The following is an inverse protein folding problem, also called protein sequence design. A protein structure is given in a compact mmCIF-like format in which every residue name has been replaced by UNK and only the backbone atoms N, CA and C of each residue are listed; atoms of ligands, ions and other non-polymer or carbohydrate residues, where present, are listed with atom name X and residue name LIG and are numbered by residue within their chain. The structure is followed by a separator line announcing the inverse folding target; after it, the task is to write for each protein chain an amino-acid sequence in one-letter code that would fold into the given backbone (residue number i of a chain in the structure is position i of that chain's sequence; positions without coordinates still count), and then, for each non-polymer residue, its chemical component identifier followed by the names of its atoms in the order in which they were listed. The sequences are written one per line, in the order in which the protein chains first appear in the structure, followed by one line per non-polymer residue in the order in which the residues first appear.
data_IF_324846017938
#
_entry.id   IF_324846017938
#
_cell.length_a   1.000
_cell.length_b   1.000
_cell.length_c   1.000
_cell.angle_alpha   90.00
_cell.angle_beta   90.00
_cell.angle_gamma   90.00
#
_symmetry.space_group_name_H-M   'P 1'
#
loop_
_entity.id
_entity.type
_entity.pdbx_description
1 polymer ?
#
# COMPACT_ATOMS: atom_id res chain seq x y z
N UNK A 1 24.92 -11.47 34.00
CA UNK A 1 24.49 -12.75 34.11
C UNK A 1 23.90 -14.01 33.08
N UNK A 2 23.96 -12.91 31.48
CA UNK A 2 23.79 -13.73 30.68
C UNK A 2 24.69 -15.17 30.00
N UNK A 3 26.11 -14.18 30.63
CA UNK A 3 27.23 -15.34 30.19
C UNK A 3 26.82 -17.05 31.05
N UNK A 4 26.64 -16.87 32.09
CA UNK A 4 25.91 -18.14 32.86
C UNK A 4 24.70 -19.40 32.77
N UNK A 5 23.50 -18.77 31.97
CA UNK A 5 22.68 -19.37 31.23
C UNK A 5 22.71 -20.01 30.04
N UNK A 6 23.66 -18.92 29.22
CA UNK A 6 24.44 -19.95 27.86
C UNK A 6 25.15 -21.06 28.40
N UNK A 7 26.05 -21.47 28.99
CA UNK A 7 26.38 -22.34 29.41
C UNK A 7 26.34 -23.46 30.27
N UNK A 8 25.04 -23.09 31.11
CA UNK A 8 23.79 -23.96 31.49
C UNK A 8 23.45 -25.03 30.33
N UNK A 9 22.58 -24.21 29.50
CA UNK A 9 22.35 -24.93 28.04
C UNK A 9 23.06 -25.52 27.09
N UNK A 10 24.45 -25.33 26.73
CA UNK A 10 25.69 -26.14 26.30
C UNK A 10 25.97 -27.28 27.19
N UNK A 11 25.62 -27.60 28.48
CA UNK A 11 26.62 -28.65 29.27
C UNK A 11 24.98 -29.79 29.59
N UNK A 12 23.88 -28.99 29.53
CA UNK A 12 22.39 -30.00 29.51
C UNK A 12 22.46 -30.46 27.76
N UNK A 13 22.71 -30.12 26.87
CA UNK A 13 22.90 -30.50 25.56
C UNK A 13 23.98 -32.04 25.34
N UNK A 14 25.01 -31.49 25.62
CA UNK A 14 26.11 -32.35 25.88
C UNK A 14 26.01 -33.28 26.79
N UNK A 15 25.16 -33.72 27.31
CA UNK A 15 24.60 -34.44 28.56
C UNK A 15 23.62 -35.40 27.85
N UNK A 16 22.63 -34.81 27.03
CA UNK A 16 21.80 -35.71 25.68
C UNK A 16 22.02 -36.10 24.90
N UNK A 17 23.31 -36.36 24.09
CA UNK A 17 24.24 -36.61 23.36
C UNK A 17 25.24 -38.21 23.62
N UNK A 18 25.58 -37.74 25.39
CA UNK A 18 26.06 -38.93 25.83
C UNK A 18 25.43 -40.16 26.30
N UNK A 19 23.90 -39.82 25.87
CA UNK A 19 23.16 -41.06 26.51
C UNK A 19 22.62 -41.76 25.75
N UNK A 20 22.83 -41.89 24.22
CA UNK A 20 22.86 -42.83 23.16
C UNK A 20 21.29 -43.03 22.83
N UNK A 21 19.89 -42.06 22.80
CA UNK A 21 19.22 -42.70 22.65
C UNK A 21 18.32 -41.55 21.75
N UNK A 22 17.63 -41.38 20.62
CA UNK A 22 16.85 -41.02 19.94
C UNK A 22 17.29 -40.38 18.46
N UNK A 23 16.92 -40.36 17.53
CA UNK A 23 17.15 -39.92 15.72
C UNK A 23 16.48 -38.40 16.25
N UNK A 24 17.18 -37.59 16.02
CA UNK A 24 16.30 -35.93 16.25
C UNK A 24 15.61 -36.41 14.77
N UNK A 25 13.93 -35.77 14.81
CA UNK A 25 13.30 -35.60 13.98
C UNK A 25 13.57 -34.80 12.51
N UNK A 26 13.44 -34.95 11.68
CA UNK A 26 13.96 -33.80 10.68
C UNK A 26 13.77 -32.50 10.74
N UNK A 27 12.79 -32.51 11.39
CA UNK A 27 11.61 -31.03 11.61
C UNK A 27 12.68 -30.06 12.35
N UNK A 28 13.27 -30.73 12.87
CA UNK A 28 14.13 -29.89 14.58
C UNK A 28 15.27 -29.80 13.76
N UNK A 29 16.13 -30.84 13.15
CA UNK A 29 17.22 -29.82 11.84
C UNK A 29 17.12 -28.82 11.24
N UNK A 30 15.98 -28.66 10.63
CA UNK A 30 15.30 -27.46 10.01
C UNK A 30 15.39 -26.17 10.76
N UNK A 31 14.67 -26.06 12.07
CA UNK A 31 14.26 -25.44 13.02
C UNK A 31 15.65 -24.56 12.88
N UNK A 32 16.87 -26.01 13.74
CA UNK A 32 18.14 -25.10 13.88
C UNK A 32 18.60 -24.57 13.14
N UNK A 33 18.27 -24.76 12.01
CA UNK A 33 19.31 -24.07 10.40
C UNK A 33 18.24 -23.00 10.69
N UNK A 34 16.99 -22.41 10.54
CA UNK A 34 16.58 -21.60 10.34
C UNK A 34 17.05 -20.10 11.52
N UNK A 35 16.98 -20.90 12.55
CA UNK A 35 17.02 -20.00 13.52
C UNK A 35 18.90 -19.54 13.91
N UNK A 36 19.68 -20.40 13.53
CA UNK A 36 21.12 -20.13 12.82
C UNK A 36 21.58 -19.31 12.15
N UNK A 37 20.38 -19.35 10.47
CA UNK A 37 20.37 -18.34 9.87
C UNK A 37 19.79 -16.95 9.92
N UNK A 38 18.79 -17.03 10.79
CA UNK A 38 18.13 -15.65 11.33
C UNK A 38 19.29 -14.87 12.36
N UNK A 39 20.21 -15.97 13.17
CA UNK A 39 20.71 -15.19 13.87
C UNK A 39 22.38 -14.82 13.39
N UNK A 40 22.55 -14.70 12.19
CA UNK A 40 23.77 -14.49 11.24
C UNK A 40 23.32 -12.97 10.36
N UNK A 41 21.92 -13.28 9.98
CA UNK A 41 21.55 -11.67 9.42
C UNK A 41 21.59 -10.58 10.83
N UNK A 42 20.79 -11.11 12.03
CA UNK A 42 20.85 -10.44 13.07
C UNK A 42 22.35 -9.46 13.48
N UNK A 43 23.33 -10.57 13.21
CA UNK A 43 24.86 -9.72 14.07
C UNK A 43 25.00 -8.64 12.80
N UNK A 44 24.42 -8.77 10.83
CA UNK A 44 25.18 -8.32 10.25
C UNK A 44 24.35 -6.48 9.96
N UNK A 45 23.04 -6.96 10.94
CA UNK A 45 22.22 -6.24 10.74
C UNK A 45 22.55 -4.62 11.62
N UNK A 46 23.45 -5.00 12.83
CA UNK A 46 23.63 -4.16 14.25
C UNK A 46 24.79 -3.25 13.46
N UNK A 47 25.61 -4.07 12.78
CA UNK A 47 26.88 -2.87 11.85
C UNK A 47 26.10 -1.85 11.25
N UNK A 48 25.11 -1.93 10.81
CA UNK A 48 24.46 -1.02 9.59
C UNK A 48 23.67 0.44 10.58
N UNK A 49 23.08 -0.27 11.79
CA UNK A 49 22.29 0.93 12.28
C UNK A 49 23.20 2.33 13.27
N UNK A 50 24.61 1.80 13.41
CA UNK A 50 25.45 2.48 13.93
C UNK A 50 25.58 3.85 12.78
N UNK A 51 25.59 3.64 11.86
CA UNK A 51 25.84 4.87 11.12
C UNK A 51 24.62 5.71 10.32
N UNK A 52 23.09 4.93 10.66
CA UNK A 52 21.69 5.84 10.60
C UNK A 52 21.56 7.11 11.55
N UNK A 53 22.41 6.74 12.66
CA UNK A 53 22.11 7.80 14.32
C UNK A 53 22.81 9.09 13.68
N UNK A 54 23.70 9.33 12.72
CA UNK A 54 24.34 10.74 12.37
C UNK A 54 23.60 11.52 11.76
N UNK A 55 22.56 11.59 11.19
CA UNK A 55 21.34 12.35 9.90
C UNK A 55 20.20 12.11 10.62
N UNK A 56 19.89 12.62 11.91
CA UNK A 56 18.66 13.30 12.46
C UNK A 56 18.95 14.87 13.00
N UNK A 57 19.24 15.17 11.26
CA UNK A 57 19.34 16.92 10.88
C UNK A 57 17.45 17.05 11.04
N UNK A 58 16.84 17.99 12.13
CA UNK A 58 16.05 19.09 11.74
C UNK A 58 15.52 18.80 10.40
N UNK A 59 14.09 18.07 9.77
CA UNK A 59 13.11 18.96 9.37
C UNK A 59 12.36 19.70 9.62
N UNK A 60 12.71 20.72 9.59
CA UNK A 60 11.51 21.91 9.50
C UNK A 60 10.95 22.29 8.16
N UNK A 61 9.74 22.32 8.38
CA UNK A 61 8.69 22.58 7.28
C UNK A 61 9.20 22.67 5.61
N UNK A 62 9.13 21.71 5.00
CA UNK A 62 9.01 22.02 3.48
C UNK A 62 7.20 21.82 3.11
N UNK A 63 6.89 23.09 2.35
CA UNK A 63 5.78 22.51 1.88
C UNK A 63 6.06 21.83 0.50
N UNK A 64 4.50 21.25 0.06
CA UNK A 64 4.70 19.55 -0.73
C UNK A 64 4.85 20.63 -2.26
N UNK A 65 5.72 20.21 -3.04
CA UNK A 65 5.72 20.36 -4.42
C UNK A 65 4.93 20.70 -5.07
N UNK A 66 4.49 21.73 -5.81
CA UNK A 66 2.88 21.53 -6.94
C UNK A 66 3.34 20.95 -7.98
N UNK A 67 2.36 20.24 -8.00
CA UNK A 67 2.34 18.98 -9.32
C UNK A 67 2.92 19.67 -10.75
N UNK A 68 4.17 19.27 -11.17
CA UNK A 68 4.84 19.44 -12.10
C UNK A 68 3.98 19.86 -13.02
N UNK A 69 3.89 20.73 -14.16
CA UNK A 69 3.79 20.93 -15.42
C UNK A 69 3.47 19.46 -16.11
N UNK A 70 4.30 18.75 -16.00
CA UNK A 70 4.86 17.59 -16.68
C UNK A 70 3.27 16.71 -16.59
N UNK A 71 2.89 16.42 -14.92
CA UNK A 71 1.82 15.77 -14.65
C UNK A 71 0.43 16.19 -15.47
N UNK A 72 0.56 17.73 -16.06
CA UNK A 72 -0.29 18.26 -16.57
C UNK A 72 -0.73 17.67 -17.88
N UNK A 73 0.03 17.71 -18.42
CA UNK A 73 0.63 17.25 -19.63
C UNK A 73 0.11 15.68 -20.20
N UNK A 74 0.28 14.79 -19.41
CA UNK A 74 -0.18 13.02 -19.28
C UNK A 74 -1.80 12.96 -19.84
N UNK A 75 -2.35 14.14 -19.35
CA UNK A 75 -4.00 13.82 -19.15
C UNK A 75 -4.53 14.17 -21.08
N UNK A 76 -3.11 14.78 -21.44
CA UNK A 76 -4.08 15.05 -22.84
C UNK A 76 -3.62 14.38 -24.10
N UNK A 77 -3.36 13.14 -23.62
CA UNK A 77 -3.01 11.97 -25.09
C UNK A 77 -4.64 11.43 -25.91
N UNK A 78 -4.99 11.68 -27.16
CA UNK A 78 -6.16 11.55 -27.47
C UNK A 78 -6.53 10.18 -27.10
N UNK A 79 -7.36 10.08 -26.36
CA UNK A 79 -7.90 9.00 -25.92
C UNK A 79 -8.55 8.27 -26.83
N UNK A 80 -8.36 6.88 -27.35
CA UNK A 80 -8.06 5.87 -28.58
C UNK A 80 -10.00 5.45 -27.73
N UNK A 81 -10.91 5.62 -28.52
CA UNK A 81 -12.40 5.05 -28.14
C UNK A 81 -11.90 3.46 -28.55
N UNK A 82 -12.20 3.06 -27.65
CA UNK A 82 -12.16 1.51 -27.83
C UNK A 82 -13.78 0.83 -27.64
N UNK A 83 -14.42 -0.05 -28.57
CA UNK A 83 -15.59 -0.45 -28.82
C UNK A 83 -15.99 -1.29 -27.76
N UNK A 84 -15.19 -1.58 -26.61
CA UNK A 84 -15.76 -1.91 -25.29
C UNK A 84 -16.94 -1.63 -24.94
N UNK A 85 -17.93 -2.82 -24.67
CA UNK A 85 -19.03 -2.57 -23.80
C UNK A 85 -19.26 -2.47 -22.94
N UNK A 86 -19.50 -1.26 -21.57
CA UNK A 86 -20.30 -1.83 -20.46
C UNK A 86 -21.51 -1.96 -20.27
N UNK A 87 -21.95 -2.60 -19.61
CA UNK A 87 -22.95 -3.20 -19.38
C UNK A 87 -23.24 -3.19 -17.73
N UNK A 88 -24.40 -2.21 -17.29
CA UNK A 88 -24.92 -2.08 -15.98
C UNK A 88 -26.09 -2.94 -15.87
N UNK A 89 -25.90 -4.14 -14.91
CA UNK A 89 -27.31 -5.04 -15.29
C UNK A 89 -27.60 -5.96 -15.99
N UNK A 90 -26.73 -5.95 -16.86
CA UNK A 90 -27.11 -6.48 -18.17
C UNK A 90 -27.49 -5.71 -19.35
N UNK A 91 -27.66 -4.26 -19.19
CA UNK A 91 -28.19 -3.42 -20.19
C UNK A 91 -26.99 -2.24 -20.34
N UNK A 92 -26.62 -1.70 -21.84
CA UNK A 92 -25.56 -0.65 -22.06
C UNK A 92 -25.90 0.25 -21.28
N UNK A 93 -24.91 0.70 -20.50
CA UNK A 93 -23.99 2.07 -19.87
C UNK A 93 -24.71 2.96 -20.96
N UNK A 94 -25.31 4.34 -20.04
CA UNK A 94 -24.93 5.77 -20.88
C UNK A 94 -23.81 6.16 -21.64
N UNK A 95 -23.63 6.36 -22.76
CA UNK A 95 -22.52 7.39 -24.00
C UNK A 95 -21.98 8.09 -22.96
N UNK A 96 -22.46 8.77 -22.21
CA UNK A 96 -22.17 10.06 -21.14
C UNK A 96 -21.17 9.52 -19.93
N UNK A 97 -20.53 8.06 -19.71
CA UNK A 97 -20.27 7.89 -18.72
C UNK A 97 -18.51 7.95 -19.46
N UNK A 98 -18.36 8.24 -20.57
CA UNK A 98 -17.38 8.62 -21.51
C UNK A 98 -15.99 8.12 -21.41
N UNK A 99 -16.02 6.49 -21.91
CA UNK A 99 -14.82 5.83 -21.64
C UNK A 99 -13.42 5.71 -22.28
N UNK A 100 -12.67 5.74 -21.88
CA UNK A 100 -11.45 6.14 -21.97
C UNK A 100 -9.87 4.80 -21.86
N UNK A 101 -9.31 4.67 -22.41
CA UNK A 101 -7.95 3.43 -21.84
C UNK A 101 -7.18 4.04 -21.53
N UNK A 102 -6.63 4.53 -20.32
CA UNK A 102 -5.30 4.60 -20.29
C UNK A 102 -4.43 3.33 -19.21
N UNK A 103 -3.08 2.96 -19.54
CA UNK A 103 -2.39 2.05 -19.06
C UNK A 103 -3.18 0.71 -18.85
N UNK A 104 -4.20 0.45 -20.11
CA UNK A 104 -4.82 -1.16 -19.79
C UNK A 104 -6.16 -0.96 -18.63
N UNK A 105 -6.33 0.15 -18.09
CA UNK A 105 -7.27 0.84 -17.09
C UNK A 105 -8.28 1.70 -17.72
N UNK A 106 -9.77 1.06 -17.56
CA UNK A 106 -10.79 1.88 -17.69
C UNK A 106 -10.94 2.92 -17.30
N UNK A 107 -11.28 4.08 -17.61
CA UNK A 107 -11.66 5.23 -16.95
C UNK A 107 -13.00 5.91 -17.58
N UNK A 108 -14.16 5.97 -16.95
CA UNK A 108 -14.48 6.90 -16.64
C UNK A 108 -14.98 7.91 -16.00
N UNK A 109 -16.04 8.84 -16.66
CA UNK A 109 -16.75 10.17 -16.34
C UNK A 109 -16.85 9.78 -14.44
N UNK A 110 -16.77 10.36 -13.45
CA UNK A 110 -16.85 10.13 -12.07
C UNK A 110 -18.29 10.24 -12.14
N UNK A 111 -19.02 11.59 -12.47
CA UNK A 111 -20.36 12.26 -12.12
C UNK A 111 -21.44 10.93 -13.18
N UNK A 112 -20.81 11.21 -14.53
CA UNK A 112 -22.10 10.01 -14.80
C UNK A 112 -21.78 8.78 -14.93
N UNK A 113 -20.96 8.22 -14.22
CA UNK A 113 -21.28 6.57 -13.83
C UNK A 113 -21.91 6.55 -12.36
N UNK A 114 -21.72 7.56 -11.65
CA UNK A 114 -22.30 7.46 -10.66
C UNK A 114 -23.54 7.74 -10.96
N UNK A 115 -23.96 8.51 -11.78
CA UNK A 115 -25.72 8.81 -11.91
C UNK A 115 -26.58 7.78 -12.59
N UNK A 116 -25.60 6.98 -13.37
CA UNK A 116 -25.73 5.38 -13.88
C UNK A 116 -25.91 4.39 -13.06
N UNK A 117 -25.50 4.02 -11.64
CA UNK A 117 -25.34 3.36 -10.85
C UNK A 117 -26.99 3.90 -9.99
N UNK A 118 -26.93 4.93 -9.86
CA UNK A 118 -27.63 5.41 -8.52
C UNK A 118 -28.21 6.90 -9.05
N UNK A 119 -29.64 6.49 -9.19
CA UNK A 119 -30.64 7.90 -9.70
C UNK A 119 -30.62 9.06 -8.92
N UNK A 120 -30.11 9.17 -7.88
CA UNK A 120 -30.01 10.35 -6.93
C UNK A 120 -28.86 10.99 -6.99
N UNK A 121 -27.67 10.66 -7.70
CA UNK A 121 -26.11 10.73 -7.46
C UNK A 121 -26.27 12.28 -8.05
N UNK A 122 -25.80 13.38 -7.57
CA UNK A 122 -25.52 14.91 -7.76
C UNK A 122 -24.16 14.68 -7.66
N UNK A 123 -23.39 15.72 -8.54
CA UNK A 123 -22.27 16.07 -8.83
C UNK A 123 -21.81 17.83 -8.43
N UNK A 124 -21.30 17.78 -7.62
CA UNK A 124 -20.75 19.44 -7.49
C UNK A 124 -18.81 19.55 -7.70
N UNK A 125 -18.74 20.46 -8.45
CA UNK A 125 -17.63 20.81 -8.98
C UNK A 125 -16.77 22.69 -7.76
N UNK A 126 -15.88 22.09 -7.74
CA UNK A 126 -14.96 22.96 -6.97
C UNK A 126 -13.81 23.80 -7.84
N UNK A 127 -13.82 24.34 -8.92
CA UNK A 127 -12.66 24.79 -9.68
C UNK A 127 -11.03 25.72 -8.89
N UNK A 128 -11.48 25.99 -7.46
CA UNK A 128 -10.54 26.88 -6.49
C UNK A 128 -9.82 25.03 -6.45
N UNK A 129 -9.92 23.94 -5.87
CA UNK A 129 -9.42 22.66 -5.72
C UNK A 129 -9.01 21.66 -6.52
N UNK A 130 -9.95 22.23 -7.57
CA UNK A 130 -9.89 20.84 -9.02
C UNK A 130 -10.63 19.48 -8.29
N UNK A 131 -11.96 19.84 -7.30
CA UNK A 131 -12.26 18.70 -6.55
C UNK A 131 -13.70 18.53 -7.49
N UNK A 132 -13.93 17.31 -7.61
CA UNK A 132 -15.54 17.08 -7.90
C UNK A 132 -16.12 16.09 -7.00
N UNK A 133 -17.33 16.56 -6.26
CA UNK A 133 -17.96 16.03 -5.04
C UNK A 133 -19.15 15.37 -5.49
N UNK A 134 -19.21 14.13 -5.29
CA UNK A 134 -20.42 12.79 -6.04
C UNK A 134 -21.70 12.55 -4.73
N UNK A 135 -22.63 13.05 -4.63
CA UNK A 135 -23.34 12.82 -3.59
C UNK A 135 -24.62 11.99 -3.82
N UNK A 136 -25.10 10.87 -2.97
CA UNK A 136 -26.00 9.93 -2.84
C UNK A 136 -26.83 10.16 -1.64
N UNK A 137 -28.24 9.61 -1.53
CA UNK A 137 -28.73 9.41 -0.09
C UNK A 137 -27.25 8.24 1.24
N UNK A 138 -26.47 7.83 0.37
CA UNK A 138 -25.62 6.82 1.52
C UNK A 138 -24.09 7.10 1.29
N UNK A 139 -23.78 7.58 -0.20
CA UNK A 139 -22.49 7.81 -0.34
C UNK A 139 -22.02 9.24 -1.11
N UNK A 140 -20.65 9.59 -0.21
CA UNK A 140 -20.15 10.99 -0.74
C UNK A 140 -19.21 10.41 -1.44
N UNK A 141 -18.40 10.58 -2.18
CA UNK A 141 -17.39 10.84 -3.08
C UNK A 141 -16.66 12.03 -3.55
N UNK A 142 -15.21 12.09 -3.03
CA UNK A 142 -14.74 13.06 -3.69
C UNK A 142 -13.77 12.83 -4.77
N UNK A 143 -12.90 13.35 -5.49
CA UNK A 143 -11.76 13.51 -6.31
C UNK A 143 -11.18 14.34 -6.85
N UNK A 144 -10.10 14.94 -6.66
CA UNK A 144 -9.58 15.92 -7.44
C UNK A 144 -8.71 15.28 -8.33
N UNK A 145 -8.52 16.19 -9.37
CA UNK A 145 -7.75 16.15 -10.47
C UNK A 145 -6.33 16.13 -10.16
N UNK A 146 -5.35 14.70 -10.70
CA UNK A 146 -4.22 14.69 -10.37
C UNK A 146 -3.71 13.80 -9.11
N UNK A 147 -4.86 14.12 -8.27
CA UNK A 147 -4.27 12.99 -6.95
C UNK A 147 -4.58 11.07 -7.37
N UNK A 148 -3.79 10.54 -6.42
CA UNK A 148 -3.69 9.47 -6.61
C UNK A 148 -4.46 8.13 -5.86
N UNK A 149 -5.64 9.28 -5.62
CA UNK A 149 -6.81 8.38 -5.01
C UNK A 149 -7.99 9.39 -5.07
N UNK A 150 -9.41 8.76 -4.64
CA UNK A 150 -10.47 8.95 -4.55
C UNK A 150 -11.08 8.26 -3.27
N UNK A 151 -11.52 9.75 -2.60
CA UNK A 151 -12.01 9.44 -1.32
C UNK A 151 -13.95 8.93 -1.49
N UNK A 152 -14.24 7.83 -0.63
CA UNK A 152 -15.31 7.15 -0.78
C UNK A 152 -15.97 7.15 0.43
N UNK A 153 -16.74 7.90 1.27
CA UNK A 153 -17.58 7.87 2.58
C UNK A 153 -16.04 7.75 4.04
N UNK A 154 -15.01 8.18 3.72
CA UNK A 154 -14.29 8.19 4.11
C UNK A 154 -12.59 7.05 3.60
N UNK A 155 -12.95 6.49 2.92
CA UNK A 155 -12.18 5.20 2.29
C UNK A 155 -11.24 5.97 1.80
N UNK A 156 -10.01 5.63 1.24
CA UNK A 156 -8.86 6.40 0.18
C UNK A 156 -8.73 4.87 -0.56
N UNK A 157 -9.45 4.80 -1.70
CA UNK A 157 -9.21 4.11 -2.98
C UNK A 157 -7.66 4.47 -3.82
N UNK A 158 -7.06 3.87 -4.28
CA UNK A 158 -5.94 4.02 -4.72
C UNK A 158 -6.39 3.93 -6.24
N UNK A 159 -5.80 4.76 -7.05
CA UNK A 159 -5.70 5.40 -8.40
C UNK A 159 -4.08 5.11 -9.00
N UNK A 160 -3.57 4.23 -9.25
CA UNK A 160 -2.27 4.26 -9.78
C UNK A 160 -2.14 5.36 -10.71
N UNK A 161 -2.73 5.74 -12.22
CA UNK A 161 -2.54 6.34 -13.29
C UNK A 161 -3.13 8.16 -13.01
N UNK A 162 -3.15 8.15 -11.96
CA UNK A 162 -3.67 9.39 -11.46
C UNK A 162 -4.88 9.72 -11.68
N UNK A 163 -6.29 10.50 -10.94
CA UNK A 163 -7.23 10.83 -11.20
C UNK A 163 -7.12 12.21 -12.13
N UNK A 164 -7.46 11.48 -13.65
CA UNK A 164 -7.36 11.94 -14.66
C UNK A 164 -8.79 13.31 -15.31
N UNK A 165 -8.57 13.94 -16.48
CA UNK A 165 -9.62 14.77 -16.78
C UNK A 165 -9.83 14.33 -18.59
N UNK A 166 -10.80 14.43 -18.88
CA UNK A 166 -10.94 14.52 -20.44
C UNK A 166 -12.42 15.34 -20.55
N UNK A 167 -12.05 16.41 -21.65
CA UNK A 167 -13.30 17.41 -21.75
C UNK A 167 -13.77 18.54 -20.70
N UNK A 168 -12.76 18.02 -19.44
CA UNK A 168 -13.62 19.21 -18.88
C UNK A 168 -14.34 17.94 -17.90
N UNK A 169 -14.86 16.83 -17.79
CA UNK A 169 -14.87 16.00 -17.58
C UNK A 169 -14.06 15.11 -16.26
N UNK A 170 -13.78 15.24 -14.84
CA UNK A 170 -12.72 14.25 -14.47
C UNK A 170 -13.41 12.76 -14.17
N UNK A 171 -12.20 11.77 -14.68
CA UNK A 171 -12.18 10.51 -15.24
C UNK A 171 -11.37 9.97 -14.10
N UNK A 172 -12.23 8.83 -13.56
CA UNK A 172 -11.25 7.74 -12.80
C UNK A 172 -11.90 6.25 -13.16
N UNK A 173 -11.01 5.70 -13.07
CA UNK A 173 -11.13 4.34 -13.12
C UNK A 173 -12.18 3.33 -13.03
N UNK A 174 -12.97 2.76 -13.68
CA UNK A 174 -13.90 2.13 -13.43
C UNK A 174 -14.34 1.31 -11.86
N UNK A 175 -13.14 0.37 -12.23
CA UNK A 175 -13.27 -0.39 -10.71
C UNK A 175 -13.08 0.37 -9.63
N UNK A 176 -12.78 1.36 -9.43
CA UNK A 176 -12.67 2.41 -8.33
C UNK A 176 -14.02 2.97 -8.41
N UNK A 177 -14.93 3.67 -9.31
CA UNK A 177 -16.26 3.77 -9.10
C UNK A 177 -16.89 2.65 -8.46
N UNK A 178 -17.32 1.75 -8.95
CA UNK A 178 -17.90 0.10 -8.68
C UNK A 178 -17.04 -0.30 -7.56
N UNK A 179 -16.11 0.03 -7.14
CA UNK A 179 -16.26 -0.43 -5.60
C UNK A 179 -16.44 0.78 -4.55
N UNK A 180 -16.73 1.68 -4.67
CA UNK A 180 -17.39 2.96 -4.01
C UNK A 180 -18.52 2.70 -4.28
N UNK A 181 -19.14 1.91 -5.32
CA UNK A 181 -20.74 1.96 -4.99
C UNK A 181 -21.20 0.89 -4.61
N UNK A 182 -20.42 -0.37 -3.92
CA UNK A 182 -20.16 -1.69 -3.28
C UNK A 182 -20.59 -2.46 -4.39
N UNK A 183 -20.56 -2.07 -6.36
CA UNK A 183 -20.88 -2.96 -7.52
C UNK A 183 -19.97 -3.78 -7.10
N UNK A 184 -20.39 -5.08 -7.87
CA UNK A 184 -19.45 -6.13 -8.54
C UNK A 184 -19.18 -5.36 -10.50
N UNK A 185 -17.98 -5.63 -10.76
CA UNK A 185 -17.50 -5.66 -11.61
C UNK A 185 -16.49 -6.66 -12.09
N UNK A 186 -16.95 -7.33 -13.75
CA UNK A 186 -16.47 -8.40 -14.22
C UNK A 186 -15.83 -8.11 -15.56
N UNK A 187 -14.98 -8.67 -16.30
CA UNK A 187 -14.54 -8.06 -17.83
C UNK A 187 -14.72 -9.89 -18.24
N UNK A 188 -15.41 -9.85 -19.23
CA UNK A 188 -15.48 -10.62 -20.24
C UNK A 188 -14.72 -11.14 -21.60
N UNK A 189 -13.06 -11.63 -21.19
CA UNK A 189 -12.01 -11.54 -22.10
C UNK A 189 -12.55 -12.22 -24.06
N UNK A 190 -13.59 -12.73 -23.49
CA UNK A 190 -14.07 -13.56 -24.57
C UNK A 190 -14.82 -12.13 -26.40
N UNK A 191 -15.35 -11.74 -25.28
CA UNK A 191 -16.37 -10.73 -26.16
C UNK A 191 -15.60 -9.35 -25.73
N UNK A 192 -14.55 -8.61 -25.19
CA UNK A 192 -14.50 -7.60 -24.43
C UNK A 192 -15.93 -6.88 -23.75
N UNK A 193 -16.32 -7.17 -23.33
CA UNK A 193 -17.38 -6.56 -22.37
C UNK A 193 -17.15 -6.39 -20.97
N UNK A 194 -17.30 -5.19 -20.61
CA UNK A 194 -17.54 -5.25 -19.29
C UNK A 194 -18.80 -5.12 -18.60
N UNK A 195 -18.86 -6.02 -17.60
CA UNK A 195 -20.18 -6.29 -16.68
C UNK A 195 -20.25 -5.86 -15.36
N UNK A 196 -20.68 -4.37 -14.97
CA UNK A 196 -20.86 -4.38 -13.98
C UNK A 196 -22.37 -4.52 -13.42
N UNK A 197 -22.57 -5.08 -11.87
CA UNK A 197 -23.72 -5.18 -11.26
C UNK A 197 -23.98 -4.36 -9.91
N UNK A 198 -24.97 -3.93 -10.05
CA UNK A 198 -25.01 -2.92 -8.95
C UNK A 198 -25.14 -4.09 -7.16
N UNK A 199 -24.40 -2.94 -6.07
CA UNK A 199 -24.46 -3.63 -5.09
C UNK A 199 -25.93 -2.79 -4.42
N UNK A 200 -24.86 -2.93 -2.44
CA UNK A 200 -25.67 -2.00 -1.59
C UNK A 200 -25.71 -0.27 -2.14
N UNK A 201 -25.16 0.29 -2.94
CA UNK A 201 -24.82 1.48 -3.63
C UNK A 201 -23.95 2.19 -2.88
N UNK A 202 -23.35 1.88 -1.73
CA UNK A 202 -22.35 2.38 -0.46
C UNK A 202 -21.45 1.31 -0.11
N UNK A 203 -19.98 1.84 -0.51
CA UNK A 203 -18.93 0.97 0.71
C UNK A 203 -19.18 1.17 1.89
N UNK A 204 -18.48 0.68 2.94
CA UNK A 204 -18.79 0.43 4.30
C UNK A 204 -17.88 1.88 4.44
N UNK A 205 -18.31 2.82 5.35
CA UNK A 205 -17.45 3.97 5.97
C UNK A 205 -16.28 3.59 6.45
N UNK A 206 -15.12 4.25 6.19
CA UNK A 206 -13.88 4.11 6.55
C UNK A 206 -13.87 3.70 8.21
N UNK A 207 -14.59 4.49 9.04
CA UNK A 207 -14.24 4.44 10.26
C UNK A 207 -14.62 3.04 10.46
N UNK A 208 -15.68 2.52 9.88
CA UNK A 208 -16.37 1.38 10.32
C UNK A 208 -15.30 0.13 9.55
N UNK A 209 -14.69 0.47 8.56
CA UNK A 209 -13.60 -0.69 7.80
C UNK A 209 -12.16 -0.20 8.55
N UNK A 210 -11.90 0.48 8.31
CA UNK A 210 -10.31 0.43 9.06
C UNK A 210 -9.90 -0.07 10.43
N UNK A 211 -9.11 -1.08 10.73
CA UNK A 211 -8.72 -0.97 12.48
C UNK A 211 -8.12 -0.44 12.73
N UNK A 212 -8.37 0.24 13.75
CA UNK A 212 -7.47 0.86 14.27
C UNK A 212 -6.63 0.70 14.91
N UNK A 213 -6.33 -0.42 15.15
CA UNK A 213 -4.56 -0.82 15.37
C UNK A 213 -3.73 -1.14 14.32
N UNK A 214 -4.27 -1.60 13.43
CA UNK A 214 -3.53 -1.65 12.20
C UNK A 214 -3.35 -0.35 11.24
N UNK A 215 -4.27 0.96 11.64
CA UNK A 215 -4.25 2.20 11.41
C UNK A 215 -3.22 3.17 12.09
N UNK A 216 -3.06 2.64 13.56
CA UNK A 216 -2.38 3.29 14.03
C UNK A 216 -0.96 2.72 13.96
N UNK A 217 -0.54 1.37 13.98
CA UNK A 217 0.85 1.17 13.76
C UNK A 217 1.51 1.56 12.41
N UNK A 218 0.59 1.03 10.91
CA UNK A 218 1.09 1.17 9.41
C UNK A 218 0.71 2.55 9.71
N UNK A 219 0.67 3.57 9.54
CA UNK A 219 0.67 5.44 9.56
C UNK A 219 1.99 5.80 10.07
N UNK A 220 2.24 5.39 11.67
CA UNK A 220 3.13 5.25 12.14
C UNK A 220 4.83 4.96 11.63
N UNK A 221 4.67 3.64 11.06
CA UNK A 221 5.75 3.24 10.35
C UNK A 221 6.26 3.75 9.16
N UNK A 222 4.79 4.22 8.42
CA UNK A 222 5.36 5.05 6.93
C UNK A 222 5.61 6.25 7.52
N UNK A 223 5.28 6.94 8.26
CA UNK A 223 6.31 8.09 8.72
C UNK A 223 7.74 7.94 9.44
N UNK A 224 7.62 7.17 10.03
CA UNK A 224 8.90 6.73 10.45
C UNK A 224 10.24 6.12 9.55
N UNK A 225 9.63 5.69 8.70
CA UNK A 225 10.73 5.22 7.54
C UNK A 225 10.61 5.52 6.63
N UNK A 226 9.26 6.47 5.92
CA UNK A 226 9.37 7.16 4.30
C UNK A 226 8.77 8.19 4.69
N UNK A 227 8.12 9.04 5.96
CA UNK A 227 7.38 10.41 6.21
C UNK A 227 7.98 11.33 4.64
N UNK A 228 8.78 11.84 4.34
CA UNK A 228 9.77 12.69 3.32
C UNK A 228 9.11 12.35 1.87
N UNK A 229 8.92 11.19 2.05
CA UNK A 229 8.69 10.77 0.44
C UNK A 229 7.98 10.96 0.03
N UNK A 230 7.70 10.98 -1.43
CA UNK A 230 6.21 11.07 -2.47
C UNK A 230 5.12 9.79 -1.89
N UNK A 231 4.00 10.16 -2.46
CA UNK A 231 2.97 9.48 -1.66
C UNK A 231 3.43 7.64 -1.96
N UNK A 232 3.52 7.48 -3.28
CA UNK A 232 4.07 5.91 -4.29
C UNK A 232 5.42 5.48 -2.57
N UNK A 233 6.20 6.29 -2.61
CA UNK A 233 7.22 5.78 -1.91
C UNK A 233 6.87 5.46 -0.45
N UNK A 234 5.66 6.17 0.24
CA UNK A 234 4.84 5.85 1.19
C UNK A 234 4.39 4.59 1.16
N UNK A 235 3.72 4.72 0.52
CA UNK A 235 2.37 3.54 0.08
C UNK A 235 3.74 2.10 -0.29
N UNK A 236 4.71 2.02 -0.63
CA UNK A 236 5.56 0.81 -1.09
C UNK A 236 6.07 0.63 0.03
N UNK A 237 6.48 1.52 1.25
CA UNK A 237 6.61 1.05 2.70
C UNK A 237 5.68 0.06 3.27
N UNK A 238 4.72 0.90 3.15
CA UNK A 238 3.05 0.10 3.40
C UNK A 238 2.54 -1.14 3.11
N UNK A 239 3.41 -1.25 1.98
CA UNK A 239 3.36 -2.77 1.20
C UNK A 239 4.16 -3.59 0.97
N UNK A 240 5.52 -3.43 1.60
CA UNK A 240 6.34 -4.01 2.21
C UNK A 240 6.06 -4.94 3.55
N UNK A 241 5.41 -3.99 4.59
CA UNK A 241 4.76 -4.77 5.54
C UNK A 241 3.78 -5.56 5.60
N UNK A 242 2.91 -5.03 4.89
CA UNK A 242 1.46 -5.88 4.43
C UNK A 242 2.30 -7.71 3.32
N UNK A 243 3.26 -6.99 2.67
CA UNK A 243 3.81 -8.39 1.70
C UNK A 243 4.06 -9.00 2.73
N UNK A 244 4.75 -8.39 3.46
CA UNK A 244 5.55 -9.83 5.22
C UNK A 244 4.08 -10.23 6.15
N UNK A 245 3.42 -9.55 6.31
CA UNK A 245 2.15 -9.99 6.64
C UNK A 245 1.44 -11.27 6.30
N UNK A 246 1.61 -11.21 5.01
CA UNK A 246 0.93 -12.15 4.46
C UNK A 246 1.79 -13.19 3.99
N UNK A 247 3.60 -13.00 4.00
CA UNK A 247 4.27 -14.01 4.03
C UNK A 247 4.40 -15.28 5.41
N UNK A 248 4.39 -16.53 5.23
CA UNK A 248 4.15 -17.50 6.22
C UNK A 248 6.11 -17.40 6.98
N UNK A 249 7.03 -17.07 6.68
CA UNK A 249 7.82 -16.50 6.91
C UNK A 249 7.89 -15.78 8.70
N UNK A 250 6.99 -14.75 8.34
CA UNK A 250 6.94 -13.45 8.82
C UNK A 250 5.74 -13.61 9.80
N UNK A 251 5.54 -13.01 11.19
CA UNK A 251 4.24 -12.57 12.04
C UNK A 251 2.97 -12.12 11.05
N UNK A 252 2.05 -12.80 11.32
CA UNK A 252 0.52 -12.60 10.71
C UNK A 252 -0.09 -11.55 10.86
N UNK A 253 0.39 -10.41 11.73
CA UNK A 253 -0.10 -8.83 12.03
C UNK A 253 1.28 -7.81 12.12
N UNK A 254 0.20 -7.16 11.22
CA UNK A 254 1.14 -5.76 11.60
C UNK A 254 2.40 -5.22 12.61
N UNK A 255 1.49 -5.24 13.86
CA UNK A 255 2.32 -5.25 14.90
C UNK A 255 3.29 -6.32 15.24
N UNK A 256 3.33 -7.76 14.86
CA UNK A 256 3.90 -8.37 15.24
C UNK A 256 5.15 -8.20 14.30
N UNK A 257 5.19 -7.72 12.81
CA UNK A 257 5.96 -7.59 11.58
C UNK A 257 6.62 -6.28 12.53
N UNK A 258 6.66 -5.55 12.99
CA UNK A 258 7.06 -4.47 13.27
C UNK A 258 7.82 -4.60 14.71
N UNK A 259 7.23 -5.45 15.26
CA UNK A 259 7.85 -5.95 16.54
C UNK A 259 9.03 -6.82 16.59
N UNK A 260 9.50 -7.15 15.53
CA UNK A 260 10.43 -8.58 15.11
C UNK A 260 11.76 -7.87 15.61
N UNK A 261 12.48 -8.71 16.18
CA UNK A 261 14.24 -8.04 16.31
C UNK A 261 14.80 -7.87 15.41
N UNK A 262 15.23 -6.62 15.28
CA UNK A 262 16.51 -6.07 14.83
C UNK A 262 15.47 -5.37 13.29
N UNK A 263 14.17 -6.03 13.01
CA UNK A 263 13.43 -5.31 11.47
C UNK A 263 13.50 -3.99 11.23
N UNK A 264 12.83 -3.14 12.62
CA UNK A 264 12.37 -2.10 12.75
C UNK A 264 12.95 -0.98 13.61
N UNK A 265 14.30 -0.21 13.61
CA UNK A 265 14.64 0.38 14.45
C UNK A 265 13.89 1.47 15.22
N UNK A 266 13.11 2.16 15.07
CA UNK A 266 12.42 2.80 14.86
C UNK A 266 11.26 2.40 16.15
N UNK A 267 10.85 1.05 15.92
CA UNK A 267 10.24 0.37 17.22
C UNK A 267 10.54 0.11 18.67
N UNK A 268 11.99 0.35 18.36
CA UNK A 268 12.37 -0.23 19.82
C UNK A 268 12.42 0.97 21.02
N UNK A 269 11.71 0.52 22.09
CA UNK A 269 11.74 1.54 23.41
C UNK A 269 10.67 2.18 23.11
N UNK A 270 9.16 1.86 22.61
CA UNK A 270 8.31 2.47 22.38
C UNK A 270 8.32 3.89 21.55
N UNK A 271 9.48 3.83 20.70
CA UNK A 271 9.77 5.59 19.74
C UNK A 271 8.82 5.08 19.27
N UNK A 272 8.04 4.57 18.77
CA UNK A 272 6.92 4.29 16.97
C UNK A 272 5.87 5.24 17.29
N UNK A 273 5.52 4.23 19.06
CA UNK A 273 4.25 4.64 19.04
C UNK A 273 4.13 5.87 20.01
N UNK A 274 5.02 6.37 19.82
CA UNK A 274 4.71 7.80 20.35
C UNK A 274 5.52 9.10 19.09
N UNK A 275 5.20 8.72 18.27
CA UNK A 275 5.20 9.77 16.98
C UNK A 275 4.08 10.02 16.58
N UNK A 276 3.48 10.94 15.75
CA UNK A 276 3.04 11.30 15.29
C UNK A 276 2.68 11.30 13.78
N UNK A 277 2.18 11.10 13.07
CA UNK A 277 2.36 10.75 11.53
C UNK A 277 1.76 11.82 11.22
N UNK A 278 2.15 12.77 9.71
CA UNK A 278 2.12 13.46 8.93
C UNK A 278 0.73 12.68 8.29
N UNK A 279 -0.03 13.96 7.41
CA UNK A 279 -1.32 13.30 6.73
C UNK A 279 -1.17 13.05 5.76
N UNK A 280 -0.28 12.74 4.93
CA UNK A 280 0.45 11.67 3.74
C UNK A 280 0.81 10.59 4.34
N UNK A 281 0.99 10.30 5.44
CA UNK A 281 1.08 9.10 6.06
C UNK A 281 0.21 8.01 6.29
N UNK A 282 -1.07 9.36 6.99
CA UNK A 282 -1.68 8.31 7.45
C UNK A 282 -2.54 8.10 5.91
N UNK A 283 -2.40 9.27 4.86
CA UNK A 283 -3.15 8.72 3.59
C UNK A 283 -2.74 7.19 2.98
N UNK A 284 -1.37 7.76 3.01
CA UNK A 284 -1.10 6.22 2.22
C UNK A 284 -1.22 4.81 3.70
N UNK A 285 -1.31 5.11 4.73
CA UNK A 285 -1.15 3.60 5.31
C UNK A 285 -2.80 3.55 5.11
N UNK A 286 -3.80 4.54 5.13
CA UNK A 286 -5.17 3.79 4.72
C UNK A 286 -5.51 3.49 3.13
N UNK A 287 -4.27 3.75 2.28
CA UNK A 287 -4.73 3.36 0.96
C UNK A 287 -4.18 1.94 1.23
N UNK A 288 -2.76 1.48 1.52
CA UNK A 288 -2.33 0.07 1.42
C UNK A 288 -3.08 -0.53 2.72
N UNK A 289 -3.99 -0.31 3.60
CA UNK A 289 -5.03 -0.87 4.03
C UNK A 289 -5.95 -1.23 3.24
N UNK A 290 -6.65 -0.45 2.56
CA UNK A 290 -7.92 -0.63 1.56
C UNK A 290 -7.26 -1.25 0.35
N UNK A 291 -6.26 -1.99 0.23
CA UNK A 291 -5.50 -2.40 -0.51
C UNK A 291 -5.24 -2.24 -2.00
N UNK A 292 -4.75 -0.83 -1.61
CA UNK A 292 -3.84 -0.49 -3.27
C UNK A 292 -2.45 -0.68 -3.12
N UNK A 293 -2.13 -1.29 -3.94
CA UNK A 293 -0.55 -1.64 -4.50
C UNK A 293 0.31 -0.81 -5.34
N UNK A 294 0.85 -0.29 -4.81
CA UNK A 294 2.57 -0.08 -6.47
C UNK A 294 2.53 -1.32 -6.67
N UNK A 295 2.44 -1.31 -7.80
CA UNK A 295 2.50 -3.12 -8.82
C UNK A 295 3.99 -2.99 -8.32
N UNK A 296 5.05 -2.33 -9.08
CA UNK A 296 6.26 -2.60 -8.93
C UNK A 296 7.22 -3.18 -7.19
N UNK A 297 6.67 -3.08 -6.40
CA UNK A 297 6.84 -3.69 -4.91
C UNK A 297 5.86 -4.70 -5.04
N UNK A 298 4.98 -5.33 -5.18
CA UNK A 298 4.22 -5.92 -5.12
C UNK A 298 4.75 -7.42 -4.40
N UNK A 299 5.61 -7.73 -4.75
CA UNK A 299 6.71 -8.86 -4.29
C UNK A 299 7.85 -8.61 -3.19
N UNK A 300 8.01 -7.22 -2.89
CA UNK A 300 9.39 -6.83 -2.03
C UNK A 300 8.58 -7.02 -0.75
N UNK A 301 9.91 -7.84 0.03
CA UNK A 301 9.94 -8.20 1.13
C UNK A 301 11.27 -7.19 1.97
N UNK A 302 11.90 -6.56 1.37
CA UNK A 302 12.43 -5.97 2.11
C UNK A 302 12.67 -3.85 1.33
N UNK A 303 13.27 -3.24 2.50
CA UNK A 303 13.63 -2.53 1.30
C UNK A 303 14.77 -1.58 2.38
N UNK A 304 15.78 -0.64 1.40
CA UNK A 304 16.78 0.18 1.99
C UNK A 304 16.94 1.59 1.58
N UNK A 305 17.35 2.47 1.68
CA UNK A 305 17.49 4.07 1.57
C UNK A 305 18.89 3.62 0.71
N UNK A 306 19.11 4.65 -0.28
CA UNK A 306 19.56 4.29 -1.70
C UNK A 306 20.96 4.32 -1.17
N UNK A 307 21.71 4.86 0.05
CA UNK A 307 23.46 4.59 -0.23
C UNK A 307 23.40 3.30 0.86
N UNK A 308 22.74 2.24 1.19
CA UNK A 308 22.68 1.62 2.23
C UNK A 308 23.61 0.01 1.45
N UNK A 309 24.24 -0.32 2.48
CA UNK A 309 24.84 -1.67 2.22
C UNK A 309 24.78 -2.80 2.90
N UNK A 310 22.97 -2.99 2.93
CA UNK A 310 22.82 -3.82 3.75
C UNK A 310 22.65 -5.26 3.19
N UNK A 311 21.97 -5.95 4.28
CA UNK A 311 22.39 -7.83 4.04
C UNK A 311 21.12 -7.85 2.70
N UNK A 312 20.28 -6.92 2.92
CA UNK A 312 19.08 -7.28 1.30
C UNK A 312 19.85 -6.36 -0.01
N UNK A 313 20.20 -5.38 0.08
CA UNK A 313 21.28 -4.86 -1.25
C UNK A 313 22.68 -5.81 -1.65
N UNK A 314 22.91 -6.19 -0.31
CA UNK A 314 24.07 -7.71 -1.26
C UNK A 314 23.11 -9.22 -1.73
N UNK A 315 22.33 -9.52 -0.79
CA UNK A 315 21.54 -11.16 -0.98
C UNK A 315 20.50 -10.84 -1.86
N UNK A 316 19.75 -10.06 -1.98
CA UNK A 316 18.78 -9.88 -2.78
C UNK A 316 18.22 -8.77 -4.13
N UNK A 317 17.80 -9.18 -4.98
CA UNK A 317 17.79 -8.59 -6.37
C UNK A 317 16.59 -7.15 -6.02
N UNK A 318 17.25 -6.39 -6.54
CA UNK A 318 16.43 -5.19 -6.12
C UNK A 318 15.87 -4.79 -7.32
N UNK A 319 13.80 -4.69 -6.97
CA UNK A 319 12.96 -4.50 -7.78
C UNK A 319 12.99 -3.44 -8.49
N UNK A 320 13.05 -2.67 -7.53
CA UNK A 320 12.88 -0.92 -8.34
C UNK A 320 13.74 -0.04 -7.23
N UNK A 321 13.45 1.36 -7.45
CA UNK A 321 13.67 2.31 -7.07
C UNK A 321 13.17 3.31 -6.65
N UNK A 322 12.31 3.45 -5.69
CA UNK A 322 11.38 4.75 -5.72
C UNK A 322 11.99 5.62 -4.13
N UNK A 323 11.40 7.21 -5.13
CA UNK A 323 11.71 8.26 -4.04
C UNK A 323 13.58 7.90 -3.91
N UNK A 324 13.86 8.22 -2.10
CA UNK A 324 15.09 7.71 -1.45
C UNK A 324 15.29 6.13 -1.02
N UNK A 325 14.33 5.47 -1.73
CA UNK A 325 14.46 3.64 -1.24
C UNK A 325 14.69 3.07 -2.16
N UNK A 326 15.57 1.41 -2.00
CA UNK A 326 15.25 0.67 -2.79
C UNK A 326 14.40 -0.39 -2.50
N UNK A 327 13.68 -1.25 -3.09
CA UNK A 327 12.86 -2.18 -2.84
C UNK A 327 13.47 -3.94 -3.25
N UNK A 328 13.50 -4.78 -2.26
CA UNK A 328 14.07 -6.01 -3.01
C UNK A 328 12.66 -7.16 -2.52
N UNK A 329 12.74 -8.31 -3.51
CA UNK A 329 12.24 -9.35 -3.11
C UNK A 329 13.15 -10.64 -3.20
#
# INVERSE_FOLDING_TARGET
MKRKLFSMLLSAFALLLLMGAAEVPEQAELILAQEESVAVADEQMLETEIQLEVNDVSAEGEEMPEATDEARQIAEEPAVLFDELVLIDGQPAPIEIGRIQNAGTTYVSLAAMAKALDESAAAAWDGSTGTVTVTTEKLTITARMGDYYVVANGRYLYVAEHVGQNNGTIMVPLSVVTKAFDATLNWDAATGTIHVRRGSGALMSGDAFYNQDDLFWMSRVIYAESGNQPLEGRMAVGNVVLNRVANPIFPNTIHGVLAQRNQFSTYKGGKLANRTPNEGSIIAAKLVLDGGVVEEVKDALWFDAMCSNSWAARHKACLVIIGGHKFYG
#
